data_IF_610736098279
#
_entry.id   IF_610736098279
#
_cell.length_a   1.000
_cell.length_b   1.000
_cell.length_c   1.000
_cell.angle_alpha   90.00
_cell.angle_beta   90.00
_cell.angle_gamma   90.00
#
_symmetry.space_group_name_H-M   'P 1'
#
loop_
_entity.id
_entity.type
_entity.pdbx_description
1 polymer ?
#
# COMPACT_ATOMS: atom_id res chain seq x y z
N UNK A 1 -16.02 30.41 -9.61
CA UNK A 1 -14.82 29.34 -9.98
C UNK A 1 -13.60 29.95 -10.02
N UNK A 2 -13.64 31.68 -10.19
CA UNK A 2 -11.70 32.18 -9.28
C UNK A 2 -11.76 31.92 -7.80
N UNK A 3 -12.49 32.09 -6.84
CA UNK A 3 -13.12 31.77 -5.60
C UNK A 3 -12.54 30.27 -5.00
N UNK A 4 -13.41 29.66 -5.64
CA UNK A 4 -12.58 27.95 -5.65
C UNK A 4 -11.31 27.81 -5.74
N UNK A 5 -10.89 28.17 -7.15
CA UNK A 5 -9.66 28.07 -7.22
C UNK A 5 -8.59 28.93 -6.59
N UNK A 6 -8.70 30.56 -5.81
CA UNK A 6 -8.17 30.91 -5.00
C UNK A 6 -8.12 30.04 -3.18
N UNK A 7 -8.86 29.58 -2.99
CA UNK A 7 -8.91 28.60 -1.84
C UNK A 7 -8.00 27.13 -1.79
N UNK A 8 -8.60 26.89 -2.86
CA UNK A 8 -7.52 25.45 -3.12
C UNK A 8 -6.12 25.27 -3.09
N UNK A 9 -5.49 26.51 -4.06
CA UNK A 9 -4.57 27.13 -4.09
C UNK A 9 -3.91 27.75 -2.91
N UNK A 10 -4.21 28.03 -2.35
CA UNK A 10 -3.95 28.70 -0.81
C UNK A 10 -3.87 27.85 0.46
N UNK A 11 -2.78 28.06 1.06
CA UNK A 11 -2.22 27.44 2.08
C UNK A 11 -3.55 27.67 3.10
N UNK A 12 -3.85 26.00 3.81
CA UNK A 12 -2.98 24.71 3.73
C UNK A 12 -3.83 24.25 3.14
N UNK A 13 -4.70 24.43 2.34
CA UNK A 13 -5.22 23.65 1.15
C UNK A 13 -4.18 23.23 -0.11
N UNK A 14 -4.05 24.02 -0.92
CA UNK A 14 -2.39 24.04 -1.53
C UNK A 14 -1.93 22.74 -1.41
N UNK A 15 -1.60 22.10 -0.08
CA UNK A 15 -0.53 20.60 -0.04
C UNK A 15 -1.29 19.93 -0.34
N UNK A 16 -2.60 19.87 0.03
CA UNK A 16 -4.14 18.90 -0.40
C UNK A 16 -4.08 18.85 -1.46
N UNK A 17 -3.82 19.77 -2.22
CA UNK A 17 -4.52 20.32 -3.76
C UNK A 17 -2.86 19.16 -4.72
N UNK A 18 -2.20 19.80 -4.22
CA UNK A 18 -0.70 19.51 -5.10
C UNK A 18 -0.85 17.86 -4.90
N UNK A 19 -0.97 16.99 -3.63
CA UNK A 19 -0.91 16.07 -3.34
C UNK A 19 -2.11 15.23 -4.22
N UNK A 20 -3.15 15.52 -4.18
CA UNK A 20 -3.93 14.81 -4.99
C UNK A 20 -4.13 15.12 -6.63
N UNK A 21 -3.30 16.30 -7.31
CA UNK A 21 -3.16 16.56 -8.95
C UNK A 21 -1.96 15.08 -8.78
N UNK A 22 -1.08 14.91 -8.14
CA UNK A 22 -0.01 13.93 -7.86
C UNK A 22 -0.44 12.74 -8.13
N UNK A 23 -1.60 11.90 -7.34
CA UNK A 23 -1.87 11.14 -7.30
C UNK A 23 -3.35 10.93 -8.52
N UNK A 24 -3.37 12.15 -9.26
CA UNK A 24 -4.34 11.93 -10.43
C UNK A 24 -3.72 11.86 -11.41
N UNK A 25 -2.08 12.34 -11.85
CA UNK A 25 -1.36 12.20 -12.69
C UNK A 25 -0.65 10.25 -12.42
N UNK A 26 -0.56 9.99 -11.46
CA UNK A 26 -0.13 8.43 -10.94
C UNK A 26 -1.24 7.46 -11.79
N UNK A 27 -2.92 7.94 -11.57
CA UNK A 27 -3.71 6.90 -11.76
C UNK A 27 -3.79 7.21 -13.19
N UNK A 28 -3.76 8.28 -14.00
CA UNK A 28 -3.97 8.48 -15.43
C UNK A 28 -2.86 7.71 -16.22
N UNK A 29 -1.01 7.61 -15.83
CA UNK A 29 -0.30 6.55 -15.57
C UNK A 29 -0.56 4.92 -15.76
N UNK A 30 -1.36 4.83 -14.42
CA UNK A 30 -1.65 3.55 -14.66
C UNK A 30 -2.48 2.94 -15.40
N UNK A 31 -3.67 4.01 -15.82
CA UNK A 31 -4.81 3.33 -16.45
C UNK A 31 -3.93 3.25 -18.23
N UNK A 32 -2.70 3.70 -18.29
CA UNK A 32 -2.88 3.88 -19.54
C UNK A 32 -1.10 2.37 -19.81
N UNK A 33 -1.43 1.41 -18.15
CA UNK A 33 -0.44 0.46 -18.55
C UNK A 33 0.84 0.98 -18.00
N UNK A 34 1.75 1.58 -17.91
CA UNK A 34 3.13 2.58 -17.93
C UNK A 34 3.46 2.12 -16.85
N UNK A 35 2.76 2.28 -15.67
CA UNK A 35 2.65 2.36 -13.86
C UNK A 35 1.90 1.04 -13.47
N UNK A 36 2.47 0.21 -12.80
CA UNK A 36 1.91 -1.15 -12.22
C UNK A 36 0.95 -0.04 -10.71
N UNK A 37 0.04 -1.08 -10.79
CA UNK A 37 -1.08 -0.44 -9.66
C UNK A 37 -0.27 -0.21 -8.05
N UNK A 38 0.66 -1.51 -8.10
CA UNK A 38 1.47 -1.55 -6.97
C UNK A 38 2.79 -1.54 -6.62
N UNK A 39 3.18 -0.65 -7.82
CA UNK A 39 4.53 -0.28 -8.01
C UNK A 39 5.06 0.41 -6.24
N UNK A 40 4.52 1.53 -6.25
CA UNK A 40 4.64 2.25 -5.03
C UNK A 40 4.32 1.73 -3.67
N UNK A 41 3.50 0.56 -3.92
CA UNK A 41 3.55 -0.59 -2.73
C UNK A 41 5.16 -1.09 -2.18
N UNK A 42 5.81 -2.10 -3.42
CA UNK A 42 7.02 -2.50 -3.75
C UNK A 42 7.94 -1.68 -3.04
N UNK A 43 7.81 -0.54 -3.46
CA UNK A 43 8.75 0.31 -3.25
C UNK A 43 8.89 1.19 -1.30
N UNK A 44 7.54 1.18 -0.93
CA UNK A 44 7.57 1.44 0.70
C UNK A 44 7.45 0.48 1.26
N UNK A 45 7.27 -0.75 0.93
CA UNK A 45 7.40 -1.98 1.86
C UNK A 45 8.62 -2.50 1.94
N UNK A 46 9.52 -2.24 0.86
CA UNK A 46 11.07 -2.99 0.67
C UNK A 46 11.94 -2.00 1.67
N UNK A 47 11.57 -1.81 2.52
CA UNK A 47 12.85 -1.42 3.76
C UNK A 47 14.04 -2.69 3.53
N UNK A 48 14.26 -2.63 3.15
CA UNK A 48 16.22 -3.76 2.54
C UNK A 48 16.01 -4.85 3.53
N UNK A 49 16.18 -5.58 2.93
CA UNK A 49 16.98 -7.39 3.71
C UNK A 49 16.76 -7.32 5.01
N UNK A 50 15.63 -6.74 5.61
CA UNK A 50 15.04 -7.09 7.08
C UNK A 50 13.87 -7.60 6.89
N UNK A 51 13.37 -8.42 7.34
CA UNK A 51 12.20 -9.15 7.42
C UNK A 51 11.21 -8.43 8.41
N UNK A 52 11.35 -7.24 9.30
CA UNK A 52 10.65 -6.52 9.51
C UNK A 52 9.25 -5.62 8.94
N UNK A 53 7.86 -5.90 9.08
CA UNK A 53 7.01 -4.73 8.08
C UNK A 53 7.41 -3.11 8.57
N UNK A 54 7.21 -2.65 7.34
CA UNK A 54 7.46 -1.36 7.46
C UNK A 54 6.50 -0.50 8.27
N UNK A 55 6.88 0.47 8.82
CA UNK A 55 6.44 1.43 9.94
C UNK A 55 4.70 1.49 9.62
N UNK A 56 4.65 1.78 8.08
CA UNK A 56 3.80 1.94 7.26
C UNK A 56 2.83 0.88 7.12
N UNK A 57 3.24 -0.32 6.79
CA UNK A 57 2.41 -0.88 6.39
C UNK A 57 1.66 -1.35 8.26
N UNK A 58 2.30 -1.63 9.10
CA UNK A 58 1.80 -2.00 10.35
C UNK A 58 1.11 -1.04 10.68
N UNK A 59 1.15 0.40 10.32
CA UNK A 59 0.26 1.42 10.42
C UNK A 59 -1.38 0.90 9.43
N UNK A 60 -1.17 0.48 8.26
CA UNK A 60 -2.40 0.51 7.34
C UNK A 60 -2.92 -0.89 8.37
N UNK A 61 -2.20 -2.14 8.09
CA UNK A 61 -2.58 -3.37 9.32
C UNK A 61 -3.28 -2.83 10.77
N UNK A 62 -2.93 -1.83 11.25
CA UNK A 62 -4.13 -1.78 12.54
C UNK A 62 -5.40 -0.35 12.09
N UNK A 63 -5.15 -0.03 11.05
CA UNK A 63 -6.32 0.81 10.17
C UNK A 63 -7.35 -0.33 9.37
N UNK A 64 -7.00 -1.37 9.53
CA UNK A 64 -7.36 -2.60 8.82
C UNK A 64 -7.62 -2.48 7.14
N UNK A 65 -6.62 -2.11 6.63
CA UNK A 65 -5.85 -1.78 5.36
C UNK A 65 -5.57 -2.36 4.74
N UNK A 66 -4.97 -3.21 5.44
CA UNK A 66 -4.14 -4.68 5.02
C UNK A 66 -4.77 -4.94 3.64
N UNK A 67 -3.54 -4.94 2.25
CA UNK A 67 -3.63 -5.56 1.06
C UNK A 67 -4.19 -4.58 0.32
N UNK A 68 -4.75 -3.30 0.99
CA UNK A 68 -4.87 -2.04 -0.42
C UNK A 68 -3.79 -1.62 -0.72
N UNK A 69 -3.82 -1.32 -1.93
CA UNK A 69 -2.87 -0.59 -2.64
C UNK A 69 -2.55 1.03 -2.39
N UNK A 70 -1.44 1.40 -1.77
CA UNK A 70 -0.85 2.46 -0.80
C UNK A 70 -1.35 3.89 -1.93
N UNK A 71 -1.30 3.78 -2.99
CA UNK A 71 -1.58 4.79 -3.85
C UNK A 71 -3.34 4.91 -3.70
N UNK A 72 -4.13 4.44 -3.39
CA UNK A 72 -5.51 4.21 -3.18
C UNK A 72 -6.12 5.11 -2.01
N UNK A 73 -4.80 4.25 -1.12
CA UNK A 73 -5.41 4.88 0.51
C UNK A 73 -4.70 6.20 0.10
N UNK A 74 -3.60 6.44 -0.30
CA UNK A 74 -3.02 8.48 0.04
C UNK A 74 -3.97 9.09 -1.08
N UNK A 75 -4.49 8.68 -2.18
CA UNK A 75 -5.66 9.44 -2.63
C UNK A 75 -6.84 9.40 -2.25
N UNK A 76 -7.47 8.75 -1.56
CA UNK A 76 -8.89 8.99 -0.35
C UNK A 76 -8.38 9.59 0.71
N UNK A 77 -7.17 9.51 1.56
CA UNK A 77 -6.43 10.39 2.88
C UNK A 77 -6.72 11.84 1.96
N UNK A 78 -5.68 12.03 0.97
CA UNK A 78 -5.68 13.64 0.27
C UNK A 78 -6.73 13.88 -0.07
N UNK A 79 -8.10 13.27 -0.25
CA UNK A 79 -8.96 13.61 -0.95
C UNK A 79 -10.34 14.35 0.87
N UNK A 80 -10.11 13.70 1.36
CA UNK A 80 -10.76 13.65 2.88
C UNK A 80 -9.99 14.98 3.71
N UNK A 81 -8.42 14.90 3.49
CA UNK A 81 -7.80 16.04 4.08
C UNK A 81 -7.51 17.23 3.27
N UNK A 82 -7.90 17.12 1.96
CA UNK A 82 -8.39 18.12 1.05
C UNK A 82 -9.91 19.04 1.17
N UNK A 83 -10.51 18.33 1.54
CA UNK A 83 -12.28 18.77 1.58
C UNK A 83 -12.02 19.48 2.93
N UNK A 84 -11.03 18.67 4.33
CA UNK A 84 -11.56 19.27 5.28
C UNK A 84 -11.03 20.50 5.60
N UNK A 85 -10.17 20.68 5.13
CA UNK A 85 -8.68 22.03 4.90
C UNK A 85 -9.65 23.26 3.97
N UNK A 86 -9.83 22.41 2.81
CA UNK A 86 -10.89 23.75 2.11
C UNK A 86 -11.84 24.27 2.74
N UNK A 87 -12.97 23.47 3.83
CA UNK A 87 -13.90 24.51 4.18
C UNK A 87 -13.39 24.93 5.44
N UNK A 88 -12.41 24.54 5.92
CA UNK A 88 -11.93 25.40 7.40
C UNK A 88 -11.32 26.36 6.88
N UNK A 89 -10.23 26.34 5.69
CA UNK A 89 -9.90 27.94 4.94
C UNK A 89 -11.42 28.42 4.60
N UNK A 90 -12.40 28.27 4.03
CA UNK A 90 -13.39 28.79 3.95
C UNK A 90 -14.63 29.98 4.83
N UNK A 91 -14.17 28.82 5.82
CA UNK A 91 -15.56 29.18 6.97
C UNK A 91 -14.69 29.68 8.00
N UNK A 92 -13.30 29.40 8.40
CA UNK A 92 -12.30 29.94 9.54
C UNK A 92 -11.28 30.62 9.20
N UNK A 93 -10.66 30.48 8.33
CA UNK A 93 -9.05 30.70 8.37
C UNK A 93 -9.25 32.44 7.40
N UNK A 94 -10.23 32.53 6.63
CA UNK A 94 -10.00 33.24 5.91
C UNK A 94 -10.79 34.80 6.71
N UNK A 95 -11.16 34.30 8.08
CA UNK A 95 -11.79 35.47 8.84
C UNK A 95 -10.61 35.98 9.70
N UNK A 96 -8.79 34.90 9.82
CA UNK A 96 -8.60 35.54 10.63
C UNK A 96 -7.37 36.09 9.97
N UNK A 97 -6.41 37.64 11.14
CA UNK A 97 -5.32 37.86 10.57
C UNK A 97 -4.42 37.27 10.29
N UNK A 98 -3.73 37.63 9.15
CA UNK A 98 -2.64 36.96 8.28
C UNK A 98 -1.80 36.62 9.34
N UNK A 99 -1.13 36.34 10.28
CA UNK A 99 -0.11 35.93 11.27
C UNK A 99 -0.87 34.99 11.68
N UNK A 100 -1.89 35.01 12.38
CA UNK A 100 -2.51 33.61 13.28
C UNK A 100 -2.88 33.19 11.85
N UNK A 101 -2.89 32.99 10.54
CA UNK A 101 -3.97 32.39 9.88
C UNK A 101 -2.41 31.18 9.61
N UNK A 102 -1.16 31.83 9.39
CA UNK A 102 -0.35 30.64 9.55
C UNK A 102 -0.46 29.40 10.37
N UNK A 103 -0.10 29.88 11.60
CA UNK A 103 -0.06 28.55 12.80
C UNK A 103 -1.59 28.15 12.69
N UNK A 104 -2.53 28.78 12.35
CA UNK A 104 -3.89 27.60 12.46
C UNK A 104 -4.25 27.03 11.23
N UNK A 105 -3.83 27.29 10.12
CA UNK A 105 -3.39 26.36 8.96
C UNK A 105 -2.13 25.20 8.89
N UNK A 106 -0.89 25.32 9.63
CA UNK A 106 -0.35 24.44 10.01
C UNK A 106 -0.87 23.76 11.13
N UNK A 107 -1.47 23.99 11.81
CA UNK A 107 -2.61 22.72 13.20
C UNK A 107 -3.74 22.59 12.33
N UNK A 108 -4.58 23.10 11.23
CA UNK A 108 -5.53 22.47 10.26
C UNK A 108 -5.19 21.17 9.63
N UNK A 109 -3.60 21.73 9.07
CA UNK A 109 -3.29 20.66 8.17
C UNK A 109 -3.16 19.32 8.74
N UNK A 110 -2.41 19.17 9.90
CA UNK A 110 -2.20 17.95 10.91
C UNK A 110 -3.59 17.50 11.20
N UNK A 111 -4.73 18.68 11.95
CA UNK A 111 -5.57 18.19 12.32
C UNK A 111 -6.14 17.22 11.35
N UNK A 112 -6.24 17.85 9.86
CA UNK A 112 -6.98 16.83 8.87
C UNK A 112 -6.61 15.84 8.71
N UNK A 113 -5.98 15.06 8.85
CA UNK A 113 -4.95 13.64 9.08
C UNK A 113 -5.92 12.89 9.81
N UNK A 114 -6.13 13.25 10.88
CA UNK A 114 -6.70 12.21 12.05
C UNK A 114 -8.28 11.74 11.53
N UNK A 115 -9.08 13.15 11.06
CA UNK A 115 -10.69 12.83 10.78
C UNK A 115 -10.46 12.10 9.17
N UNK A 116 -9.46 12.73 8.33
CA UNK A 116 -9.51 11.98 6.87
C UNK A 116 -8.79 10.45 7.09
N UNK A 117 -8.21 10.03 8.10
CA UNK A 117 -7.73 8.48 8.34
C UNK A 117 -8.83 7.50 8.87
N UNK A 118 -9.59 8.33 9.36
CA UNK A 118 -11.16 7.74 9.60
C UNK A 118 -12.05 7.52 8.62
N UNK A 119 -11.88 8.31 8.13
CA UNK A 119 -13.15 8.13 7.04
C UNK A 119 -12.75 7.44 5.84
N UNK A 120 -10.86 7.23 5.69
CA UNK A 120 -10.26 6.37 4.58
C UNK A 120 -10.55 4.89 4.83
N UNK A 121 -10.44 4.87 6.66
CA UNK A 121 -10.56 3.52 6.93
C UNK A 121 -11.51 2.81 6.70
N UNK A 122 -12.74 4.08 6.90
CA UNK A 122 -14.01 3.25 6.92
C UNK A 122 -14.53 2.92 5.41
N UNK A 123 -14.32 3.57 4.91
CA UNK A 123 -14.56 3.59 3.90
C UNK A 123 -13.83 2.68 2.84
N UNK A 124 -12.80 2.34 3.15
CA UNK A 124 -11.64 1.43 2.35
C UNK A 124 -11.57 -0.24 3.15
N UNK A 125 -12.52 0.14 4.05
CA UNK A 125 -12.19 -1.39 4.71
C UNK A 125 -13.35 -2.44 3.71
N UNK A 126 -14.49 -1.96 3.57
CA UNK A 126 -15.19 -3.38 2.75
C UNK A 126 -14.40 -3.36 1.66
N UNK A 127 -13.45 -2.21 0.59
CA UNK A 127 -12.11 -2.91 -0.49
C UNK A 127 -11.67 -3.93 -0.12
N UNK A 128 -10.78 -3.68 1.19
CA UNK A 128 -10.08 -4.61 1.80
C UNK A 128 -10.75 -5.62 1.74
N UNK A 129 -11.91 -5.96 2.34
CA UNK A 129 -12.51 -7.67 2.07
C UNK A 129 -12.86 -7.78 1.17
N UNK A 130 -13.33 -7.23 0.04
CA UNK A 130 -13.37 -8.00 -1.60
C UNK A 130 -11.69 -7.86 -1.58
N UNK A 131 -11.09 -7.01 -1.64
CA UNK A 131 -9.62 -7.61 -2.30
C UNK A 131 -8.93 -8.93 -1.36
N UNK A 132 -9.13 -9.16 -0.21
CA UNK A 132 -8.77 -10.12 0.90
C UNK A 132 -9.53 -11.60 0.18
N UNK A 133 -10.68 -11.57 -0.01
CA UNK A 133 -11.93 -12.13 -1.24
C UNK A 133 -10.89 -13.19 -2.07
N UNK A 134 -10.52 -12.12 -2.60
CA UNK A 134 -10.07 -12.35 -4.49
C UNK A 134 -8.68 -12.66 -4.68
N UNK A 135 -7.80 -12.88 -3.72
CA UNK A 135 -6.88 -12.92 -3.40
C UNK A 135 -6.74 -14.51 -3.16
N UNK A 136 -6.13 -15.38 -4.42
CA UNK A 136 -5.78 -16.78 -4.21
C UNK A 136 -5.38 -17.29 -2.88
N UNK A 137 -5.36 -18.81 -2.03
CA UNK A 137 -5.33 -19.04 -0.80
C UNK A 137 -3.76 -19.04 -0.84
N UNK A 138 -2.85 -18.65 -0.46
CA UNK A 138 -1.12 -18.83 0.22
C UNK A 138 -1.08 -20.33 -0.18
N UNK A 139 -0.31 -20.63 -1.10
CA UNK A 139 0.07 -22.09 -1.32
C UNK A 139 0.36 -22.79 0.05
N UNK A 140 0.30 -23.83 0.47
CA UNK A 140 0.64 -24.23 2.14
C UNK A 140 2.06 -24.21 1.93
N UNK A 141 2.46 -24.07 2.70
CA UNK A 141 4.27 -24.12 3.17
C UNK A 141 4.53 -25.51 3.03
N UNK A 142 5.88 -25.61 1.95
CA UNK A 142 6.47 -27.11 1.91
C UNK A 142 7.37 -27.43 2.99
N UNK A 143 7.60 -26.59 3.92
CA UNK A 143 8.71 -26.27 5.15
C UNK A 143 8.27 -27.79 6.29
N UNK A 144 8.90 -28.74 5.59
CA UNK A 144 8.56 -29.95 6.92
C UNK A 144 7.80 -30.96 5.97
N UNK A 145 7.45 -30.52 4.76
CA UNK A 145 6.77 -31.98 3.97
C UNK A 145 7.46 -33.04 3.38
N UNK A 146 7.65 -33.92 2.94
CA UNK A 146 8.94 -35.03 2.25
C UNK A 146 8.23 -34.62 1.09
N UNK A 147 9.34 -34.48 0.01
CA UNK A 147 9.04 -34.74 -1.30
C UNK A 147 9.88 -35.58 -2.26
N UNK A 148 9.32 -35.95 -3.45
CA UNK A 148 9.62 -36.90 -4.36
C UNK A 148 10.66 -36.35 -4.91
N UNK A 149 12.15 -36.35 -5.24
CA UNK A 149 13.20 -35.81 -6.30
C UNK A 149 12.42 -36.29 -7.22
N UNK A 150 12.37 -35.86 -8.53
CA UNK A 150 12.26 -36.21 -10.02
C UNK A 150 12.97 -35.54 -11.26
N UNK A 151 14.57 -34.71 -10.49
CA UNK A 151 15.44 -34.56 -11.74
C UNK A 151 16.48 -36.25 -11.05
N UNK A 152 17.05 -36.62 -12.15
CA UNK A 152 17.98 -37.89 -11.78
C UNK A 152 18.62 -37.59 -10.55
N UNK A 153 19.02 -36.39 -9.65
CA UNK A 153 19.40 -36.62 -8.76
C UNK A 153 19.51 -34.81 -7.90
N UNK A 154 19.72 -34.63 -6.80
CA UNK A 154 19.56 -33.46 -5.90
C UNK A 154 20.65 -33.45 -5.23
N UNK A 155 21.35 -32.38 -5.43
CA UNK A 155 22.72 -31.82 -5.10
C UNK A 155 22.75 -30.23 -4.33
N UNK A 156 24.02 -29.84 -3.94
CA UNK A 156 23.56 -28.39 -3.02
C UNK A 156 23.83 -27.24 -4.28
N UNK A 157 23.80 -27.67 -5.50
CA UNK A 157 23.94 -26.95 -6.66
C UNK A 157 22.18 -26.79 -7.67
N UNK A 158 21.95 -28.52 -7.93
CA UNK A 158 20.51 -28.42 -8.49
C UNK A 158 20.06 -29.49 -8.07
N UNK A 159 18.61 -29.32 -8.18
CA UNK A 159 17.41 -30.20 -8.19
C UNK A 159 15.92 -30.40 -7.69
N UNK A 160 15.21 -30.93 -8.59
CA UNK A 160 13.67 -30.76 -8.60
C UNK A 160 13.05 -31.39 -8.09
N UNK A 161 12.36 -31.36 -6.98
CA UNK A 161 11.31 -32.35 -6.58
C UNK A 161 9.67 -31.36 -6.14
N UNK A 162 9.41 -32.68 -6.48
CA UNK A 162 7.55 -33.06 -6.60
C UNK A 162 6.74 -32.81 -4.84
N UNK A 163 6.32 -31.93 -4.74
CA UNK A 163 5.46 -31.79 -3.44
C UNK A 163 4.25 -32.18 -3.40
N UNK A 164 3.47 -32.90 -2.74
CA UNK A 164 1.96 -32.69 -2.81
C UNK A 164 1.82 -31.89 -1.88
N UNK A 165 0.62 -31.07 -2.49
CA UNK A 165 0.16 -29.78 -1.67
C UNK A 165 -1.42 -30.32 -1.38
N UNK A 166 -2.08 -31.29 -2.14
CA UNK A 166 -3.14 -31.91 -2.22
C UNK A 166 -4.04 -31.07 -3.06
N UNK A 167 -3.57 -31.13 -4.29
CA UNK A 167 -4.17 -30.33 -5.44
C UNK A 167 -3.17 -31.18 -7.00
N UNK A 168 -2.55 -29.97 -8.00
CA UNK A 168 -2.14 -30.75 -8.68
C UNK A 168 -1.05 -31.23 -8.50
N UNK A 169 0.02 -30.72 -7.44
CA UNK A 169 0.99 -31.39 -6.95
C UNK A 169 1.72 -30.02 -7.24
N UNK A 170 2.96 -29.35 -6.28
CA UNK A 170 4.33 -28.42 -6.55
C UNK A 170 5.29 -28.77 -6.96
N UNK A 171 6.18 -28.48 -8.04
CA UNK A 171 7.31 -28.95 -8.34
C UNK A 171 8.74 -27.70 -8.04
N UNK A 172 9.25 -27.87 -7.13
CA UNK A 172 10.25 -26.87 -6.74
C UNK A 172 11.73 -27.34 -7.20
N UNK A 173 12.30 -26.11 -7.00
CA UNK A 173 13.66 -26.80 -7.07
C UNK A 173 14.23 -26.66 -5.24
N UNK A 174 14.96 -27.71 -5.21
CA UNK A 174 15.35 -28.16 -4.43
C UNK A 174 17.31 -28.26 -4.45
N UNK A 175 17.59 -27.49 -3.68
CA UNK A 175 19.64 -28.22 -2.80
C UNK A 175 19.46 -28.32 -1.57
N UNK A 176 20.08 -29.78 -1.49
CA UNK A 176 20.82 -30.47 -0.54
C UNK A 176 21.51 -29.49 0.14
N UNK A 177 21.65 -29.95 1.55
CA UNK A 177 22.92 -29.84 2.49
C UNK A 177 24.78 -30.37 2.12
N UNK A 178 25.59 -29.35 1.96
CA UNK A 178 26.55 -29.29 1.68
C UNK A 178 26.85 -31.43 1.91
N UNK A 179 27.36 -32.02 1.01
CA UNK A 179 27.99 -33.13 1.38
C UNK A 179 26.63 -34.07 1.21
N UNK A 180 25.58 -33.60 1.06
CA UNK A 180 23.67 -34.59 0.55
C UNK A 180 23.75 -34.38 -1.26
N UNK A 181 23.57 -36.18 -1.60
CA UNK A 181 22.72 -36.37 -2.66
C UNK A 181 21.93 -36.81 -2.26
N UNK A 182 20.87 -36.61 -3.33
CA UNK A 182 19.31 -37.68 -3.41
C UNK A 182 19.34 -38.06 -4.63
N UNK A 183 19.23 -39.24 -5.23
CA UNK A 183 18.83 -39.87 -6.48
C UNK A 183 17.09 -39.87 -6.40
N UNK A 184 17.06 -40.06 -7.49
CA UNK A 184 15.63 -40.38 -7.91
C UNK A 184 15.53 -42.12 -7.60
#
# INVERSE_FOLDING_TARGET
MIEFLNTALTFPTLLYSVLLAFCTVYWLLAATGIVDIDAVDGWLTTDGDTAEPSVVAGMLAKLGLSGVPMMLVLTVLSFFGWLITYFVQLFLLQHLPDSLRWIAGAGTLVAALLPGALVTSLLLRPVAAVIARLRPPMPPSVLGRAGAVISPYADPGVGRAHFDDGGAGLILQVRTLPGGRFSR
#
